data_IF_657267773838
#
_entry.id   IF_657267773838
#
_cell.length_a   1.000
_cell.length_b   1.000
_cell.length_c   1.000
_cell.angle_alpha   90.00
_cell.angle_beta   90.00
_cell.angle_gamma   90.00
#
_symmetry.space_group_name_H-M   'P 1'
#
loop_
_entity.id
_entity.type
_entity.pdbx_description
1 polymer ?
#
# COMPACT_ATOMS: atom_id res chain seq x y z
N UNK A 1 -23.38 -24.27 79.11
CA UNK A 1 -23.73 -25.55 77.99
C UNK A 1 -22.98 -25.02 76.66
N UNK A 2 -21.51 -25.84 76.70
CA UNK A 2 -21.56 -27.01 76.31
C UNK A 2 -22.47 -27.30 74.87
N UNK A 3 -21.94 -27.12 74.03
CA UNK A 3 -20.75 -28.77 73.14
C UNK A 3 -20.48 -28.05 71.42
N UNK A 4 -19.78 -27.92 70.71
CA UNK A 4 -18.83 -28.57 70.11
C UNK A 4 -19.10 -29.21 69.02
N UNK A 5 -17.40 -29.19 68.08
CA UNK A 5 -17.30 -29.14 66.82
C UNK A 5 -17.84 -30.45 66.26
N UNK A 6 -18.14 -30.65 64.62
CA UNK A 6 -17.82 -31.81 63.72
C UNK A 6 -17.48 -31.06 62.47
N UNK A 7 -16.12 -31.12 61.81
CA UNK A 7 -16.05 -31.40 60.81
C UNK A 7 -16.12 -32.91 60.27
N UNK A 8 -16.72 -32.97 58.83
CA UNK A 8 -16.70 -33.81 58.08
C UNK A 8 -16.19 -34.14 56.75
N UNK A 9 -15.27 -34.33 56.62
CA UNK A 9 -14.45 -35.02 55.29
C UNK A 9 -15.28 -35.56 54.35
N UNK A 10 -15.85 -35.39 53.24
CA UNK A 10 -16.65 -36.01 52.44
C UNK A 10 -15.56 -36.68 50.95
N UNK A 11 -15.10 -37.69 51.28
CA UNK A 11 -14.19 -38.34 50.40
C UNK A 11 -15.16 -39.25 48.84
N UNK A 12 -14.90 -38.67 48.04
CA UNK A 12 -15.58 -39.18 47.10
C UNK A 12 -14.39 -39.91 46.03
N UNK A 13 -15.25 -41.22 46.15
CA UNK A 13 -14.39 -42.33 45.14
C UNK A 13 -14.03 -41.70 43.86
N UNK A 14 -13.14 -41.97 43.31
CA UNK A 14 -12.36 -41.58 42.17
C UNK A 14 -13.35 -43.21 41.17
N UNK A 15 -13.94 -42.71 40.53
CA UNK A 15 -14.27 -43.42 39.33
C UNK A 15 -13.33 -43.55 37.78
N UNK A 16 -12.57 -44.59 37.55
CA UNK A 16 -11.59 -44.85 36.89
C UNK A 16 -12.46 -44.85 35.36
N UNK A 17 -13.17 -44.29 34.60
CA UNK A 17 -13.14 -44.45 33.27
C UNK A 17 -12.30 -44.55 32.03
N UNK A 18 -12.09 -45.49 31.65
CA UNK A 18 -10.82 -46.11 30.50
C UNK A 18 -11.93 -45.55 29.35
N UNK A 19 -11.40 -44.50 28.55
CA UNK A 19 -11.50 -43.79 27.50
C UNK A 19 -10.42 -44.22 26.73
N UNK A 20 -10.78 -44.67 25.69
CA UNK A 20 -9.83 -45.75 24.50
C UNK A 20 -10.35 -44.20 23.60
N UNK A 21 -9.03 -43.45 23.70
CA UNK A 21 -8.91 -42.82 22.45
C UNK A 21 -8.04 -43.18 21.22
N UNK A 22 -8.68 -43.55 20.46
CA UNK A 22 -8.16 -43.92 18.39
C UNK A 22 -8.00 -42.51 18.17
N UNK A 23 -6.25 -42.75 17.88
CA UNK A 23 -5.48 -42.28 17.74
C UNK A 23 -5.66 -41.97 16.23
N UNK A 24 -6.81 -41.02 15.24
CA UNK A 24 -6.41 -41.61 14.08
C UNK A 24 -5.80 -39.94 13.51
N UNK A 25 -5.00 -40.80 12.23
CA UNK A 25 -3.83 -40.06 12.14
C UNK A 25 -4.74 -39.24 10.63
N UNK A 26 -5.22 -38.02 10.96
CA UNK A 26 -5.59 -37.41 9.54
C UNK A 26 -4.35 -36.37 9.02
N UNK A 27 -3.71 -37.33 7.98
CA UNK A 27 -3.09 -36.49 7.20
C UNK A 27 -3.54 -35.41 6.38
N UNK A 28 -2.46 -34.42 6.41
CA UNK A 28 -3.00 -33.07 5.70
C UNK A 28 -3.23 -32.78 4.07
N UNK A 29 -4.12 -32.65 3.87
CA UNK A 29 -4.74 -32.67 2.75
C UNK A 29 -3.78 -31.55 2.05
N UNK A 30 -2.82 -31.30 1.05
CA UNK A 30 -2.57 -30.26 0.25
C UNK A 30 -3.11 -29.26 -0.18
N UNK A 31 -3.76 -28.42 0.12
CA UNK A 31 -4.28 -26.91 -0.50
C UNK A 31 -4.09 -27.26 -2.00
N UNK A 32 -5.20 -26.75 -2.71
CA UNK A 32 -5.11 -26.68 -4.16
C UNK A 32 -4.22 -25.50 -4.79
N UNK A 33 -3.15 -25.16 -5.36
CA UNK A 33 -2.15 -23.92 -5.81
C UNK A 33 -3.29 -23.54 -6.46
N UNK A 34 -3.73 -22.32 -6.47
CA UNK A 34 -4.45 -21.36 -7.18
C UNK A 34 -3.55 -20.85 -8.10
N UNK A 35 -3.83 -20.55 -9.48
CA UNK A 35 -2.67 -20.58 -10.43
C UNK A 35 -2.21 -19.00 -10.37
N UNK A 36 -0.98 -19.11 -10.65
CA UNK A 36 0.17 -17.59 -10.89
C UNK A 36 -0.98 -16.56 -11.34
N UNK A 37 -0.32 -15.47 -10.86
CA UNK A 37 -0.34 -14.10 -11.27
C UNK A 37 1.14 -14.36 -11.43
N UNK A 38 1.52 -14.59 -12.40
CA UNK A 38 3.35 -13.74 -12.95
C UNK A 38 3.14 -12.73 -12.42
N UNK A 39 3.72 -11.83 -11.55
CA UNK A 39 4.44 -10.52 -11.40
C UNK A 39 5.52 -11.36 -12.06
N UNK A 40 5.60 -10.72 -13.28
CA UNK A 40 6.91 -10.89 -14.05
C UNK A 40 7.75 -9.88 -13.75
N UNK A 41 8.73 -9.49 -12.64
CA UNK A 41 9.52 -8.88 -12.36
C UNK A 41 11.20 -9.05 -13.80
N UNK A 42 10.51 -7.72 -14.31
CA UNK A 42 11.59 -7.70 -15.04
C UNK A 42 13.14 -7.94 -14.70
N UNK A 43 13.96 -8.91 -15.38
CA UNK A 43 15.53 -9.23 -15.14
C UNK A 43 16.58 -7.50 -14.99
N UNK A 44 16.70 -7.99 -13.99
CA UNK A 44 18.21 -6.20 -13.49
C UNK A 44 18.55 -6.07 -14.64
N UNK A 45 18.57 -4.68 -15.08
CA UNK A 45 19.23 -4.38 -16.39
C UNK A 45 18.41 -4.73 -18.14
N UNK A 46 17.42 -4.99 -17.57
CA UNK A 46 16.43 -4.78 -19.00
C UNK A 46 15.94 -2.77 -19.20
N UNK A 47 15.72 -2.80 -20.55
CA UNK A 47 15.33 -1.23 -20.52
C UNK A 47 13.75 -1.19 -19.95
N UNK A 48 14.30 -0.12 -18.90
CA UNK A 48 12.78 0.31 -18.29
C UNK A 48 11.56 0.66 -19.77
N UNK A 49 10.79 0.00 -20.29
CA UNK A 49 9.56 0.51 -20.74
C UNK A 49 8.72 1.56 -20.69
N UNK A 50 7.75 2.53 -20.91
CA UNK A 50 6.61 3.34 -20.32
C UNK A 50 5.19 1.89 -20.03
N UNK A 51 4.94 2.32 -18.97
CA UNK A 51 3.59 1.96 -19.03
C UNK A 51 2.56 1.57 -20.12
N UNK A 52 1.98 0.43 -20.36
CA UNK A 52 0.65 0.36 -21.81
C UNK A 52 0.18 0.90 -21.15
N UNK A 53 -0.37 2.12 -21.74
CA UNK A 53 -1.73 3.08 -21.64
C UNK A 53 -2.47 2.89 -22.62
N UNK A 54 -3.97 3.13 -22.51
CA UNK A 54 -5.04 3.01 -23.48
C UNK A 54 -4.56 4.24 -24.27
N UNK A 55 -5.00 4.41 -25.88
CA UNK A 55 -4.65 5.46 -26.69
C UNK A 55 -5.12 6.90 -25.91
N UNK A 56 -6.29 7.04 -25.17
CA UNK A 56 -7.28 8.25 -24.37
C UNK A 56 -6.82 8.00 -23.28
N UNK A 57 -5.66 8.03 -22.94
CA UNK A 57 -4.62 8.19 -21.83
C UNK A 57 -4.47 9.49 -21.39
N UNK A 58 -4.75 9.99 -20.55
CA UNK A 58 -4.12 11.78 -20.41
C UNK A 58 -3.27 11.68 -19.31
N UNK A 59 -2.43 10.54 -19.31
CA UNK A 59 -1.15 10.33 -18.22
C UNK A 59 -0.18 10.34 -19.08
N UNK A 60 -0.28 10.02 -20.26
CA UNK A 60 0.94 9.76 -21.15
C UNK A 60 2.38 10.76 -21.06
N UNK A 61 3.11 10.16 -20.49
CA UNK A 61 4.60 11.17 -20.55
C UNK A 61 5.06 12.04 -21.89
N UNK A 62 5.48 13.35 -22.25
CA UNK A 62 5.72 13.98 -23.35
C UNK A 62 6.49 12.62 -23.80
N UNK A 63 6.55 12.41 -25.13
CA UNK A 63 6.93 11.62 -26.06
C UNK A 63 8.51 12.20 -26.36
N UNK A 64 8.88 13.22 -25.93
CA UNK A 64 10.19 13.96 -25.43
C UNK A 64 11.17 13.19 -24.38
N UNK A 65 10.53 12.11 -23.53
CA UNK A 65 10.75 12.13 -22.64
C UNK A 65 11.64 10.38 -22.47
N UNK A 66 11.85 9.68 -21.90
CA UNK A 66 12.10 8.64 -22.00
C UNK A 66 12.44 8.29 -19.96
N UNK A 67 11.42 6.89 -19.65
CA UNK A 67 12.14 6.02 -18.63
C UNK A 67 12.79 5.89 -18.48
N UNK A 68 13.67 6.47 -17.34
CA UNK A 68 15.01 6.31 -16.27
C UNK A 68 14.81 5.38 -14.37
N UNK A 69 13.60 5.43 -14.55
CA UNK A 69 14.14 4.85 -13.11
C UNK A 69 12.37 4.11 -12.81
N UNK A 70 12.03 2.95 -12.57
CA UNK A 70 10.70 2.34 -12.02
C UNK A 70 11.02 1.75 -10.65
N UNK A 71 10.06 2.37 -10.37
CA UNK A 71 9.55 1.92 -8.32
C UNK A 71 8.46 1.24 -7.80
N UNK A 72 8.50 0.07 -7.09
CA UNK A 72 7.12 -0.39 -6.95
C UNK A 72 6.95 0.57 -4.87
N UNK A 73 5.45 0.79 -5.28
CA UNK A 73 5.30 1.49 -3.73
C UNK A 73 4.37 0.64 -3.08
N UNK A 74 4.57 0.42 -1.52
CA UNK A 74 3.45 0.45 -0.65
C UNK A 74 3.44 1.23 0.64
N UNK A 75 2.10 1.31 0.91
CA UNK A 75 2.10 2.31 2.09
C UNK A 75 0.61 2.81 2.41
N UNK A 76 -0.08 3.29 2.90
CA UNK A 76 -0.90 4.53 3.28
C UNK A 76 -0.98 5.32 2.80
N UNK A 77 -2.57 6.28 2.27
CA UNK A 77 -3.05 7.29 2.54
C UNK A 77 -3.65 7.67 3.21
N UNK A 78 -3.20 8.92 3.81
CA UNK A 78 -3.87 9.37 5.15
C UNK A 78 -5.15 10.12 4.93
N UNK A 79 -6.12 10.28 5.51
CA UNK A 79 -7.23 10.91 5.76
C UNK A 79 -7.48 11.66 7.20
N UNK A 80 -8.13 12.46 7.26
CA UNK A 80 -8.93 12.90 8.31
C UNK A 80 -10.75 13.41 8.32
N UNK A 81 -11.30 13.03 9.41
CA UNK A 81 -12.88 12.79 9.16
C UNK A 81 -12.57 14.51 9.44
N UNK A 82 -13.74 15.57 8.36
CA UNK A 82 -13.85 16.96 8.52
C UNK A 82 -15.47 16.99 8.20
N UNK A 83 -15.45 17.70 9.16
CA UNK A 83 -16.64 18.78 9.24
C UNK A 83 -17.02 19.40 8.17
N UNK A 84 -17.82 19.27 6.76
CA UNK A 84 -17.80 20.45 5.76
C UNK A 84 -19.39 20.71 5.81
N UNK A 85 -19.50 21.80 5.64
CA UNK A 85 -21.09 22.04 6.02
C UNK A 85 -22.01 21.24 6.74
N UNK A 86 -23.03 21.23 6.37
CA UNK A 86 -24.02 19.87 7.06
C UNK A 86 -23.46 18.37 7.04
N UNK A 87 -22.47 18.10 6.73
CA UNK A 87 -21.54 16.37 6.40
C UNK A 87 -20.44 16.40 6.99
N UNK A 88 -19.95 15.19 7.42
CA UNK A 88 -18.47 14.69 7.44
C UNK A 88 -17.90 14.35 6.18
N UNK A 89 -16.80 14.80 5.73
CA UNK A 89 -16.38 13.79 4.99
C UNK A 89 -14.62 13.35 4.92
N UNK A 90 -14.05 12.59 4.36
CA UNK A 90 -12.94 12.44 4.26
C UNK A 90 -12.12 13.75 3.82
N UNK A 91 -11.14 13.72 4.50
CA UNK A 91 -10.36 14.81 3.87
C UNK A 91 -8.60 14.28 3.70
N UNK A 92 -8.18 14.52 2.71
CA UNK A 92 -6.94 13.75 2.06
C UNK A 92 -5.84 14.82 3.07
N UNK A 93 -4.63 13.99 3.71
CA UNK A 93 -3.94 14.61 4.07
C UNK A 93 -2.35 14.16 3.57
N UNK A 94 -1.89 13.48 3.25
CA UNK A 94 -0.84 13.10 2.66
C UNK A 94 -0.66 11.30 2.64
N UNK A 95 0.16 10.71 1.50
CA UNK A 95 0.71 9.29 1.50
C UNK A 95 1.66 9.52 2.65
N UNK A 96 1.79 8.17 2.53
CA UNK A 96 2.90 8.08 3.64
C UNK A 96 3.41 5.97 3.12
N UNK A 97 4.63 5.95 1.84
CA UNK A 97 4.46 4.75 1.41
C UNK A 97 6.19 4.37 1.34
N UNK A 98 6.72 3.21 1.18
CA UNK A 98 7.75 2.99 0.99
C UNK A 98 8.14 2.88 -0.52
N UNK A 99 9.14 2.99 -1.28
CA UNK A 99 9.57 2.68 -2.83
C UNK A 99 10.46 1.87 -2.75
N UNK A 100 10.35 1.01 -3.45
CA UNK A 100 10.90 -0.54 -3.60
C UNK A 100 11.67 -0.72 -4.93
N UNK A 101 12.78 -1.22 -4.95
CA UNK A 101 13.35 -1.27 -6.51
C UNK A 101 13.02 -2.78 -7.09
N UNK A 102 13.28 -3.30 -7.66
CA UNK A 102 12.95 -4.65 -8.74
C UNK A 102 12.99 -6.17 -7.83
N UNK A 103 14.13 -5.66 -7.26
CA UNK A 103 14.17 -7.16 -6.33
C UNK A 103 13.46 -6.72 -4.87
N UNK A 104 12.69 -5.58 -4.49
CA UNK A 104 11.76 -5.56 -3.43
C UNK A 104 12.56 -5.31 -2.28
N UNK A 105 14.00 -4.73 -2.74
CA UNK A 105 14.34 -3.52 -1.52
C UNK A 105 14.09 -2.45 -1.47
N UNK A 106 13.98 -1.76 -0.35
CA UNK A 106 13.20 -0.55 0.45
C UNK A 106 14.61 0.69 -0.44
N UNK A 107 14.42 1.41 -0.83
CA UNK A 107 15.40 2.59 -1.73
C UNK A 107 14.78 3.99 -1.58
N UNK A 108 14.10 3.88 -1.16
CA UNK A 108 13.56 5.61 -0.25
C UNK A 108 12.08 5.56 -0.23
N UNK A 109 11.42 6.37 0.13
CA UNK A 109 10.45 6.97 0.70
C UNK A 109 9.00 7.82 0.18
N UNK A 110 8.31 7.52 0.11
CA UNK A 110 6.65 8.86 -0.76
C UNK A 110 6.44 9.09 0.25
N UNK A 111 6.04 10.73 -0.09
CA UNK A 111 5.27 11.03 1.10
C UNK A 111 4.62 13.19 0.84
N UNK A 112 4.42 13.50 2.57
CA UNK A 112 4.03 15.02 1.62
C UNK A 112 3.96 15.75 0.87
N UNK A 113 3.01 16.30 0.57
CA UNK A 113 3.76 17.08 -1.17
C UNK A 113 3.69 16.33 -1.94
N UNK A 114 3.46 15.64 -2.48
CA UNK A 114 3.54 14.10 -3.28
C UNK A 114 5.40 14.19 -3.42
N UNK A 115 6.13 14.21 -2.47
CA UNK A 115 7.52 14.32 -2.22
C UNK A 115 7.95 12.35 -3.11
N UNK A 116 9.39 12.14 -3.28
CA UNK A 116 9.83 11.42 -3.92
C UNK A 116 11.26 11.55 -3.34
N UNK A 117 12.29 10.82 -1.75
CA UNK A 117 13.26 10.90 -1.61
C UNK A 117 13.99 9.37 -1.53
N UNK A 118 15.18 9.56 -2.46
CA UNK A 118 15.63 8.29 -2.13
C UNK A 118 17.02 7.82 -1.27
N UNK A 119 17.54 6.90 -0.77
CA UNK A 119 18.86 6.50 0.00
C UNK A 119 19.96 7.24 -0.33
N UNK A 120 19.92 7.70 -1.76
CA UNK A 120 21.51 8.36 -2.56
C UNK A 120 21.08 9.96 -1.60
N UNK A 121 20.10 10.47 -1.22
CA UNK A 121 19.81 11.50 -1.03
C UNK A 121 19.25 12.79 -1.97
N UNK A 122 19.15 12.07 -3.13
CA UNK A 122 18.58 12.68 -4.17
C UNK A 122 16.81 12.74 -3.46
N UNK A 123 16.25 14.11 -4.12
CA UNK A 123 14.92 14.49 -3.48
C UNK A 123 14.16 14.87 -5.17
N UNK A 124 12.96 14.86 -4.96
CA UNK A 124 12.16 15.31 -5.65
C UNK A 124 10.92 15.94 -5.00
N UNK A 125 10.12 17.18 -4.92
CA UNK A 125 8.68 17.29 -4.73
C UNK A 125 7.72 17.62 -6.45
N UNK A 126 6.46 16.96 -6.24
CA UNK A 126 5.51 16.72 -7.73
C UNK A 126 4.08 17.62 -7.37
N UNK A 127 3.51 17.60 -8.63
CA UNK A 127 2.63 18.15 -8.85
C UNK A 127 1.87 17.31 -9.97
N UNK A 128 0.24 17.13 -9.39
CA UNK A 128 -0.71 16.61 -10.38
C UNK A 128 -0.76 17.03 -11.43
N UNK A 129 -0.59 16.85 -12.89
CA UNK A 129 -1.10 17.79 -13.69
C UNK A 129 -2.50 16.66 -14.71
N UNK A 130 -2.21 15.55 -14.62
CA UNK A 130 -3.05 14.78 -15.45
C UNK A 130 -3.50 13.53 -14.33
N UNK A 131 -5.08 13.16 -15.03
CA UNK A 131 -5.22 11.83 -13.59
C UNK A 131 -6.47 11.26 -14.91
N UNK A 132 -5.96 9.48 -14.98
CA UNK A 132 -7.34 8.59 -15.54
C UNK A 132 -8.03 8.48 -14.19
N UNK A 133 -9.00 7.78 -14.59
CA UNK A 133 -10.03 6.93 -13.46
C UNK A 133 -9.40 5.58 -13.44
N UNK A 134 -9.15 4.92 -12.04
CA UNK A 134 -8.87 3.71 -11.36
C UNK A 134 -10.17 2.69 -12.25
N UNK A 135 -9.59 1.40 -11.90
CA UNK A 135 -10.34 0.14 -12.28
C UNK A 135 -11.85 0.24 -11.74
N UNK A 136 -11.14 0.25 -10.37
CA UNK A 136 -11.91 0.38 -9.30
C UNK A 136 -11.99 1.50 -8.04
N UNK A 137 -13.25 1.90 -6.95
CA UNK A 137 -13.42 3.43 -6.98
C UNK A 137 -13.00 3.62 -5.70
N UNK A 138 -12.22 2.05 -5.13
CA UNK A 138 -11.54 2.19 -4.26
C UNK A 138 -9.93 2.13 -4.19
N UNK A 139 -9.54 2.25 -5.77
CA UNK A 139 -8.39 2.40 -5.93
C UNK A 139 -7.78 3.72 -6.64
N UNK A 140 -6.26 3.99 -5.72
CA UNK A 140 -6.21 5.50 -6.24
C UNK A 140 -5.90 5.52 -7.69
N UNK A 141 -6.42 6.75 -8.24
CA UNK A 141 -6.29 7.16 -9.70
C UNK A 141 -5.22 7.22 -10.15
N UNK A 142 -5.43 6.56 -11.37
CA UNK A 142 -3.35 6.83 -12.45
C UNK A 142 -3.65 8.30 -12.97
N UNK A 143 -2.11 8.69 -12.11
CA UNK A 143 -1.34 10.20 -12.19
C UNK A 143 -0.54 10.38 -13.13
N UNK A 144 -0.28 11.30 -14.17
CA UNK A 144 0.76 11.91 -14.57
C UNK A 144 0.75 13.11 -13.84
N UNK A 145 2.71 13.33 -13.28
CA UNK A 145 2.54 14.69 -12.53
C UNK A 145 4.33 15.20 -12.93
N UNK A 146 3.92 16.15 -12.43
CA UNK A 146 5.31 17.52 -12.87
C UNK A 146 6.49 17.17 -11.63
N UNK A 147 7.37 17.58 -12.12
CA UNK A 147 8.19 17.38 -10.77
C UNK A 147 9.57 18.60 -10.51
N UNK A 148 9.99 18.83 -9.53
CA UNK A 148 11.12 19.66 -9.51
C UNK A 148 11.87 19.10 -8.04
N UNK A 149 13.37 18.68 -9.01
CA UNK A 149 14.11 18.20 -7.95
C UNK A 149 14.90 18.66 -7.59
N UNK A 150 15.59 18.10 -6.28
CA UNK A 150 16.55 18.82 -5.19
C UNK A 150 18.14 17.79 -4.76
N UNK A 151 19.35 18.43 -4.79
CA UNK A 151 20.26 17.46 -4.84
C UNK A 151 20.62 16.81 -5.46
N UNK A 152 21.51 15.91 -5.83
CA UNK A 152 22.49 15.27 -6.93
C UNK A 152 21.71 13.97 -6.61
N UNK A 153 22.09 13.38 -7.59
CA UNK A 153 21.89 11.45 -7.52
C UNK A 153 20.74 10.73 -9.04
N UNK A 154 19.93 9.97 -7.94
CA UNK A 154 19.19 9.29 -8.98
C UNK A 154 18.06 9.95 -9.60
N UNK A 155 17.39 11.05 -8.66
CA UNK A 155 16.20 11.78 -8.95
C UNK A 155 16.56 13.30 -9.70
N UNK A 156 17.87 13.07 -10.06
CA UNK A 156 18.65 14.65 -10.45
C UNK A 156 17.61 15.09 -12.31
N UNK A 157 17.37 15.77 -12.69
CA UNK A 157 16.68 15.93 -13.70
C UNK A 157 15.32 15.22 -14.07
N UNK A 158 15.00 14.74 -13.18
CA UNK A 158 13.44 14.11 -13.68
C UNK A 158 12.59 15.21 -13.39
N UNK A 159 11.77 14.97 -14.66
CA UNK A 159 10.64 16.34 -14.63
C UNK A 159 9.56 15.95 -14.75
N UNK A 160 9.15 13.98 -14.65
CA UNK A 160 7.51 14.11 -15.25
C UNK A 160 7.94 12.35 -14.32
N UNK A 161 6.67 11.98 -13.64
CA UNK A 161 6.59 11.04 -12.76
C UNK A 161 5.02 10.26 -13.35
N UNK A 162 4.90 9.44 -13.44
CA UNK A 162 3.72 8.28 -13.48
C UNK A 162 3.16 7.28 -12.69
N UNK A 163 1.91 7.70 -11.92
CA UNK A 163 1.78 7.13 -11.05
C UNK A 163 0.38 5.76 -11.54
N UNK A 164 0.68 4.50 -11.74
CA UNK A 164 0.56 3.26 -12.38
C UNK A 164 0.00 2.05 -11.74
N UNK A 165 -0.80 1.19 -11.86
CA UNK A 165 -0.73 -0.21 -11.14
C UNK A 165 -1.49 -0.10 -9.72
N UNK A 166 -1.92 0.82 -9.47
CA UNK A 166 -2.97 1.01 -8.35
C UNK A 166 -3.75 0.13 -7.43
N UNK A 167 -3.90 0.01 -6.07
CA UNK A 167 -4.80 -0.89 -5.36
C UNK A 167 -4.86 -0.31 -4.26
N UNK A 168 -6.19 -0.29 -3.22
CA UNK A 168 -6.65 0.40 -2.24
C UNK A 168 -6.55 2.30 -2.81
N UNK A 169 -6.25 2.23 -1.33
CA UNK A 169 -6.16 4.30 -0.67
C UNK A 169 -7.42 5.29 -0.74
N UNK A 170 -8.59 4.78 -1.53
CA UNK A 170 -9.41 5.33 -1.64
C UNK A 170 -10.45 5.11 -0.41
N UNK A 171 -10.74 6.28 0.34
CA UNK A 171 -11.50 5.86 1.78
C UNK A 171 -13.24 5.38 1.32
N UNK A 172 -13.80 5.21 2.48
CA UNK A 172 -15.36 5.24 2.37
C UNK A 172 -15.76 6.31 1.61
N UNK A 173 -16.99 7.02 1.08
CA UNK A 173 -17.64 7.98 0.40
C UNK A 173 -17.66 8.82 1.48
N UNK A 174 -17.47 8.78 3.08
CA UNK A 174 -18.33 9.66 4.02
C UNK A 174 -17.76 8.96 5.13
N UNK A 175 -17.31 10.04 6.26
CA UNK A 175 -17.19 9.30 7.60
C UNK A 175 -18.42 9.83 8.67
N UNK A 176 -18.44 9.12 9.55
CA UNK A 176 -19.47 9.29 10.92
C UNK A 176 -19.09 10.39 11.77
N UNK A 177 -19.92 10.86 12.75
CA UNK A 177 -19.75 11.78 13.95
C UNK A 177 -18.91 10.96 14.94
N UNK A 178 -18.66 10.05 14.64
CA UNK A 178 -18.10 9.09 15.91
C UNK A 178 -16.12 9.30 15.07
N UNK A 179 -16.69 9.70 13.91
CA UNK A 179 -14.99 9.82 13.63
C UNK A 179 -14.74 11.03 13.42
N UNK A 180 -15.17 12.12 13.79
CA UNK A 180 -15.11 13.34 13.14
C UNK A 180 -13.59 13.46 13.87
N UNK A 181 -12.52 14.40 13.66
CA UNK A 181 -11.15 14.87 13.56
C UNK A 181 -10.54 12.95 13.84
N UNK A 182 -10.78 12.33 13.52
CA UNK A 182 -9.74 10.98 13.52
C UNK A 182 -8.91 11.00 12.02
N UNK A 183 -7.97 10.17 12.32
CA UNK A 183 -7.55 10.08 11.03
C UNK A 183 -7.60 8.55 10.69
N UNK A 184 -8.13 8.15 9.46
CA UNK A 184 -8.11 6.88 8.17
C UNK A 184 -7.02 7.08 7.58
N UNK A 185 -6.17 5.69 8.34
CA UNK A 185 -4.97 5.20 7.00
C UNK A 185 -5.50 4.18 6.02
N UNK A 186 -5.62 3.83 4.87
CA UNK A 186 -6.36 2.96 4.06
C UNK A 186 -4.77 2.53 3.30
N UNK A 187 -4.65 1.28 3.04
CA UNK A 187 -3.55 0.40 2.78
C UNK A 187 -3.73 0.53 1.05
N UNK A 188 -2.41 1.24 -0.10
CA UNK A 188 -2.40 1.25 -1.01
C UNK A 188 -0.52 0.41 -1.58
N UNK A 189 -0.86 0.08 -2.84
CA UNK A 189 0.26 -0.03 -3.61
C UNK A 189 0.06 0.55 -4.86
N UNK A 190 1.52 0.85 -5.43
CA UNK A 190 0.98 1.07 -7.03
C UNK A 190 2.99 1.08 -7.18
N UNK A 191 2.90 1.49 -8.66
CA UNK A 191 3.85 1.76 -9.55
C UNK A 191 4.23 3.23 -9.72
N UNK A 192 5.65 3.38 -9.73
CA UNK A 192 6.15 4.41 -10.08
C UNK A 192 6.92 4.88 -11.49
N UNK A 193 6.50 5.48 -12.13
CA UNK A 193 7.76 5.45 -13.60
C UNK A 193 8.22 7.11 -13.85
N UNK A 194 9.68 7.09 -13.61
CA UNK A 194 10.39 8.41 -13.44
C UNK A 194 11.29 8.96 -14.77
N UNK A 195 10.94 9.48 -15.06
CA UNK A 195 11.33 10.35 -16.82
C UNK A 195 12.24 11.52 -16.66
N UNK A 196 13.13 11.46 -17.35
CA UNK A 196 13.67 12.65 -17.63
C UNK A 196 13.55 13.14 -19.48
N UNK A 197 13.90 14.55 -19.47
CA UNK A 197 14.10 14.64 -20.55
C UNK A 197 15.28 14.04 -21.96
N UNK A 198 14.96 13.45 -23.44
CA UNK A 198 15.79 12.44 -23.65
C UNK A 198 17.42 13.92 -23.81
N UNK A 199 18.47 13.16 -23.62
CA UNK A 199 19.18 13.93 -24.71
C UNK A 199 19.08 14.50 -26.52
N UNK A 200 19.46 15.05 -26.56
CA UNK A 200 19.62 15.82 -27.66
C UNK A 200 20.71 15.14 -28.60
#
# INVERSE_FOLDING_TARGET
MTTSRFLTTSHFLIGLAIVALMAACASPRPAPSSGGGTVSTPPAGAPIAPPNLSFFSKIKAPSTHEPTLQLASRGVQIFRCEKRDSSQVWVFRQPQAELLDANGKVVGQHGANFSFELDDGSRLVSTVVAYDEAAKPTDLRLLLLTTRSFGKGTLENVTHVQRVNTAGGMPPARCDTAQLNQLLRVNFTSDFVFYRPRAD
#
